data_IF_180968601865
#
_entry.id   IF_180968601865
#
_cell.length_a   1.000
_cell.length_b   1.000
_cell.length_c   1.000
_cell.angle_alpha   90.00
_cell.angle_beta   90.00
_cell.angle_gamma   90.00
#
_symmetry.space_group_name_H-M   'P 1'
#
loop_
_entity.id
_entity.type
_entity.pdbx_description
1 polymer ?
#
# COMPACT_ATOMS: atom_id res chain seq x y z
N UNK A 1 -10.91 -26.14 22.10
CA UNK A 1 -10.34 -25.93 21.04
C UNK A 1 -10.01 -24.38 21.35
N UNK A 2 -8.87 -24.25 21.47
CA UNK A 2 -8.07 -22.27 21.58
C UNK A 2 -7.41 -22.32 20.66
N UNK A 3 -6.83 -23.24 19.83
CA UNK A 3 -5.04 -22.90 19.34
C UNK A 3 -4.99 -22.22 18.18
N UNK A 4 -5.80 -22.37 17.51
CA UNK A 4 -5.90 -21.63 16.18
C UNK A 4 -6.33 -20.30 16.27
N UNK A 5 -6.79 -19.62 17.13
CA UNK A 5 -7.08 -18.06 16.80
C UNK A 5 -6.04 -17.25 17.47
N UNK A 6 -4.16 -18.08 18.68
CA UNK A 6 -3.43 -17.44 19.06
C UNK A 6 -2.29 -17.04 17.93
N UNK A 7 -2.49 -18.46 17.17
CA UNK A 7 -1.22 -18.71 15.94
C UNK A 7 -1.47 -17.61 14.84
N UNK A 8 -2.98 -17.72 14.80
CA UNK A 8 -3.20 -16.18 13.51
C UNK A 8 -3.04 -14.64 13.81
N UNK A 9 -2.94 -14.72 15.07
CA UNK A 9 -2.44 -12.99 15.88
C UNK A 9 -0.92 -12.88 15.45
N UNK A 10 -0.08 -13.93 16.06
CA UNK A 10 1.31 -14.28 15.69
C UNK A 10 1.58 -13.81 14.37
N UNK A 11 1.03 -14.49 13.30
CA UNK A 11 0.99 -14.71 11.85
C UNK A 11 1.14 -12.66 11.61
N UNK A 12 -0.74 -12.39 11.74
CA UNK A 12 -0.39 -11.16 11.23
C UNK A 12 0.69 -10.20 12.11
N UNK A 13 0.84 -9.83 13.11
CA UNK A 13 2.05 -9.02 13.78
C UNK A 13 3.39 -9.71 13.00
N UNK A 14 3.48 -10.73 12.80
CA UNK A 14 4.87 -10.82 11.85
C UNK A 14 4.72 -10.54 10.25
N UNK A 15 3.93 -9.98 9.95
CA UNK A 15 3.84 -9.97 8.77
C UNK A 15 3.38 -8.12 9.00
N UNK A 16 2.98 -7.70 9.76
CA UNK A 16 3.30 -6.10 10.27
C UNK A 16 4.75 -5.78 10.49
N UNK A 17 5.96 -6.72 11.27
CA UNK A 17 6.95 -6.43 11.45
C UNK A 17 7.23 -7.16 10.62
N UNK A 18 7.24 -7.83 9.59
CA UNK A 18 8.15 -7.80 8.49
C UNK A 18 7.64 -6.38 7.31
N UNK A 19 6.48 -6.15 7.25
CA UNK A 19 6.56 -5.16 6.40
C UNK A 19 7.10 -3.95 7.13
N UNK A 20 7.31 -3.71 8.39
CA UNK A 20 7.95 -2.37 9.14
C UNK A 20 9.35 -2.57 9.09
N UNK A 21 9.84 -4.18 8.99
CA UNK A 21 11.02 -4.51 9.17
C UNK A 21 11.63 -3.79 7.81
N UNK A 22 10.91 -4.33 6.54
CA UNK A 22 11.28 -4.15 5.10
C UNK A 22 11.15 -3.03 4.56
N UNK A 23 10.40 -2.16 5.12
CA UNK A 23 10.42 -0.26 5.42
C UNK A 23 11.53 0.34 6.10
N UNK A 24 11.96 -0.25 7.02
CA UNK A 24 13.13 0.07 7.85
C UNK A 24 14.75 -0.05 7.34
N UNK A 25 14.59 -1.29 6.70
CA UNK A 25 15.83 -1.82 5.75
C UNK A 25 15.86 -0.83 5.11
N UNK A 26 15.48 -0.81 4.33
CA UNK A 26 15.00 0.41 3.02
C UNK A 26 15.32 1.70 3.46
N UNK A 27 14.91 2.20 4.61
CA UNK A 27 15.27 3.31 5.08
C UNK A 27 16.90 3.77 5.63
N UNK A 28 16.92 2.49 6.27
CA UNK A 28 18.51 2.42 6.80
C UNK A 28 19.71 2.17 6.14
N UNK A 29 19.52 1.81 5.05
CA UNK A 29 20.87 1.18 4.21
C UNK A 29 20.89 2.33 2.91
N UNK A 30 21.87 2.99 2.76
CA UNK A 30 22.15 3.93 2.02
C UNK A 30 22.68 2.98 0.66
N UNK A 31 23.14 1.85 0.35
CA UNK A 31 23.15 1.31 -0.26
C UNK A 31 22.32 0.26 -1.03
N UNK A 32 21.44 0.39 -0.09
CA UNK A 32 19.66 -0.61 -0.53
C UNK A 32 18.80 0.92 -1.41
N UNK A 33 19.05 2.01 -0.77
CA UNK A 33 18.76 3.31 -1.54
C UNK A 33 19.39 3.31 -2.73
N UNK A 34 21.09 3.61 -2.46
CA UNK A 34 21.39 3.30 -3.99
C UNK A 34 20.87 2.30 -4.92
N UNK A 35 20.94 1.07 -4.95
CA UNK A 35 20.69 -0.12 -6.00
C UNK A 35 19.64 0.47 -6.09
N UNK A 36 18.31 0.77 -5.38
CA UNK A 36 16.97 1.21 -5.97
C UNK A 36 17.10 2.14 -6.81
N UNK A 37 17.68 3.54 -6.33
CA UNK A 37 17.78 4.79 -6.77
C UNK A 37 18.32 4.74 -8.27
N UNK A 38 19.29 3.82 -8.13
CA UNK A 38 20.07 3.84 -9.39
C UNK A 38 19.43 3.48 -10.85
N UNK A 39 17.67 2.81 -10.60
CA UNK A 39 16.85 2.25 -11.22
C UNK A 39 15.48 2.95 -11.12
N UNK A 40 15.13 3.49 -9.97
CA UNK A 40 13.99 4.01 -10.25
C UNK A 40 14.16 5.58 -9.61
N UNK A 41 13.86 6.42 -10.39
CA UNK A 41 13.74 8.05 -10.79
C UNK A 41 12.79 8.21 -9.55
N UNK A 42 13.02 9.58 -8.87
CA UNK A 42 12.15 10.07 -7.61
C UNK A 42 10.85 10.20 -7.91
N UNK A 43 10.75 10.55 -8.85
CA UNK A 43 9.09 10.62 -9.39
C UNK A 43 8.45 8.91 -8.86
N UNK A 44 8.88 8.03 -8.88
CA UNK A 44 8.32 6.57 -9.12
C UNK A 44 8.16 6.90 -7.24
N UNK A 45 8.86 7.15 -6.32
CA UNK A 45 8.71 7.12 -5.38
C UNK A 45 7.71 8.36 -4.58
N UNK A 46 7.50 9.59 -5.33
CA UNK A 46 6.21 10.81 -4.98
C UNK A 46 5.18 9.75 -5.51
N UNK A 47 5.23 8.79 -6.80
CA UNK A 47 3.78 7.93 -6.91
C UNK A 47 3.44 7.11 -5.63
N UNK A 48 4.35 6.26 -5.24
CA UNK A 48 3.76 5.42 -4.37
C UNK A 48 3.57 6.50 -2.84
N UNK A 49 4.11 6.96 -2.66
CA UNK A 49 3.61 8.31 -1.34
C UNK A 49 2.05 8.60 -1.29
N UNK A 50 1.91 9.21 -2.66
CA UNK A 50 1.00 10.41 -3.34
C UNK A 50 -0.01 9.48 -3.43
N UNK A 51 -0.45 8.41 -3.77
CA UNK A 51 -1.04 7.22 -4.13
C UNK A 51 -1.57 6.44 -2.77
N UNK A 52 -0.62 6.40 -2.09
CA UNK A 52 -0.87 5.94 -0.73
C UNK A 52 -1.59 6.84 0.44
N UNK A 53 -1.87 8.19 -0.03
CA UNK A 53 -2.30 9.30 0.66
C UNK A 53 -3.65 9.26 0.39
N UNK A 54 -3.86 9.46 -0.88
CA UNK A 54 -4.84 9.66 -1.89
C UNK A 54 -5.92 8.57 -1.42
N UNK A 55 -5.30 6.71 -1.30
CA UNK A 55 -6.03 5.95 -0.95
C UNK A 55 -6.63 6.43 0.57
N UNK A 56 -5.62 6.94 1.08
CA UNK A 56 -5.71 7.13 2.74
C UNK A 56 -7.34 8.03 2.43
N UNK A 57 -6.83 9.21 2.13
CA UNK A 57 -8.32 10.06 2.47
C UNK A 57 -9.31 9.88 1.55
N UNK A 58 -9.22 9.14 0.34
CA UNK A 58 -10.70 8.79 -0.05
C UNK A 58 -11.30 7.80 0.68
N UNK A 59 -10.87 6.66 1.34
CA UNK A 59 -11.24 5.68 2.04
C UNK A 59 -11.65 6.69 3.68
N UNK A 60 -10.74 7.24 4.28
CA UNK A 60 -11.50 8.48 5.11
C UNK A 60 -12.75 8.94 4.58
N UNK A 61 -12.93 9.95 3.88
CA UNK A 61 -13.94 10.79 3.33
C UNK A 61 -14.88 9.95 3.37
N UNK A 62 -15.03 9.26 1.99
CA UNK A 62 -16.41 7.98 1.22
C UNK A 62 -16.65 7.17 2.09
N UNK A 63 -15.91 6.44 3.39
CA UNK A 63 -16.35 5.30 4.15
C UNK A 63 -16.24 3.80 3.42
N UNK A 64 -16.12 4.05 1.93
CA UNK A 64 -16.41 3.10 0.92
C UNK A 64 -15.81 1.82 1.52
N UNK A 65 -16.14 0.68 1.26
CA UNK A 65 -15.66 -0.47 1.32
C UNK A 65 -14.37 -0.63 0.79
N UNK A 66 -13.23 -1.42 1.74
CA UNK A 66 -11.70 -1.52 1.52
C UNK A 66 -11.17 -1.29 -0.27
N UNK A 67 -11.89 -2.54 -0.14
CA UNK A 67 -11.72 -3.29 -2.21
C UNK A 67 -12.52 -2.56 -2.79
N UNK A 68 -13.50 -1.53 -2.69
CA UNK A 68 -14.05 -0.69 -3.97
C UNK A 68 -13.13 0.55 -4.18
N UNK A 69 -12.26 0.92 -2.69
CA UNK A 69 -11.45 1.87 -2.71
C UNK A 69 -10.23 1.52 -3.52
N UNK A 70 -9.60 0.70 -3.41
CA UNK A 70 -8.69 0.35 -3.94
C UNK A 70 -8.61 -0.05 -5.57
N UNK A 71 -9.70 -0.54 -5.96
CA UNK A 71 -10.12 -0.43 -6.85
C UNK A 71 -10.36 0.76 -7.86
N UNK A 72 -11.06 1.96 -7.26
CA UNK A 72 -11.70 3.11 -7.63
C UNK A 72 -10.03 3.43 -8.05
N UNK A 73 -8.99 3.93 -7.17
CA UNK A 73 -7.93 4.87 -6.74
C UNK A 73 -6.77 4.23 -8.37
N UNK A 74 -7.13 2.40 -8.15
CA UNK A 74 -6.02 1.58 -9.26
C UNK A 74 -6.65 2.54 -10.44
N UNK A 75 -8.07 2.15 -10.97
CA UNK A 75 -8.18 2.51 -11.99
C UNK A 75 -8.18 4.07 -12.43
N UNK A 76 -8.05 5.07 -11.39
CA UNK A 76 -7.79 6.64 -11.47
C UNK A 76 -6.33 6.51 -11.52
N UNK A 77 -5.17 5.67 -11.01
CA UNK A 77 -3.87 5.72 -11.55
C UNK A 77 -3.52 5.24 -13.21
N UNK A 78 -4.55 4.29 -13.46
CA UNK A 78 -4.73 4.19 -14.76
C UNK A 78 -4.88 5.05 -15.98
N UNK A 79 -5.98 5.77 -15.52
CA UNK A 79 -6.24 7.08 -16.23
C UNK A 79 -5.18 8.22 -16.54
N UNK A 80 -4.82 8.38 -14.98
CA UNK A 80 -3.57 9.07 -14.92
C UNK A 80 -2.20 8.87 -15.94
N UNK A 81 -1.84 7.97 -16.32
CA UNK A 81 -0.95 7.46 -17.39
C UNK A 81 -1.48 7.42 -18.69
N UNK A 82 -2.80 7.51 -18.48
CA UNK A 82 -3.46 7.29 -20.37
C UNK A 82 -3.82 8.96 -20.20
N UNK A 83 -4.12 9.24 -19.46
CA UNK A 83 -3.83 10.81 -19.08
C UNK A 83 -2.27 11.78 -19.81
N UNK A 84 -1.19 11.10 -18.84
CA UNK A 84 -0.39 11.34 -19.67
C UNK A 84 0.57 11.07 -20.78
N UNK A 85 -0.15 9.99 -21.22
CA UNK A 85 0.25 9.36 -22.94
C UNK A 85 -0.37 10.30 -23.68
N UNK A 86 -1.50 10.63 -23.37
CA UNK A 86 -2.04 11.36 -24.71
C UNK A 86 -1.45 13.49 -24.57
N UNK A 87 -1.17 13.53 -23.01
CA UNK A 87 -0.68 14.69 -23.19
C UNK A 87 0.57 15.27 -23.56
N UNK A 88 1.67 14.20 -23.44
CA UNK A 88 2.89 14.15 -24.34
C UNK A 88 3.54 14.72 -23.61
N UNK A 89 3.70 15.48 -22.19
CA UNK A 89 4.50 16.04 -21.02
C UNK A 89 5.56 15.06 -20.78
N UNK A 90 5.04 13.58 -21.02
CA UNK A 90 6.22 12.44 -20.74
C UNK A 90 5.77 11.33 -21.10
N UNK A 91 6.67 10.56 -21.39
CA UNK A 91 6.60 8.92 -21.74
C UNK A 91 5.73 8.26 -20.66
N UNK A 92 4.63 8.10 -20.93
CA UNK A 92 4.14 6.58 -19.75
C UNK A 92 4.92 5.89 -19.66
N UNK A 93 5.11 5.39 -18.40
CA UNK A 93 6.26 4.66 -17.87
C UNK A 93 5.28 3.39 -16.80
N UNK A 94 5.44 2.47 -17.14
CA UNK A 94 4.51 1.17 -16.60
C UNK A 94 5.01 1.39 -15.19
N UNK A 95 6.39 1.83 -14.97
CA UNK A 95 7.27 1.61 -13.87
C UNK A 95 6.20 2.88 -12.94
N UNK A 96 5.71 3.80 -13.06
CA UNK A 96 5.27 4.94 -12.21
C UNK A 96 3.51 4.47 -12.06
N UNK A 97 3.08 3.67 -13.26
CA UNK A 97 1.42 3.00 -12.83
C UNK A 97 1.93 1.76 -11.85
N UNK A 98 3.22 0.84 -12.10
CA UNK A 98 3.40 -0.14 -10.54
C UNK A 98 3.66 0.98 -9.10
N UNK A 99 4.34 2.24 -9.25
CA UNK A 99 4.94 2.58 -7.80
C UNK A 99 2.85 2.68 -7.55
N UNK A 100 2.06 3.32 -8.40
CA UNK A 100 0.78 3.68 -7.71
C UNK A 100 0.24 2.60 -7.17
N UNK A 101 0.09 1.16 -7.93
CA UNK A 101 -0.37 0.15 -7.14
C UNK A 101 0.33 -0.56 -5.81
N UNK A 102 1.96 0.06 -5.67
CA UNK A 102 2.23 -0.61 -4.82
C UNK A 102 1.62 0.14 -3.45
N UNK A 103 1.38 1.72 -4.31
CA UNK A 103 0.95 2.35 -2.96
C UNK A 103 -0.11 2.24 -2.07
N UNK A 104 -1.54 2.18 -2.98
CA UNK A 104 -2.52 1.53 -3.25
C UNK A 104 -2.74 0.43 -2.62
N UNK A 105 -1.72 -1.09 -2.58
CA UNK A 105 -1.56 -2.37 -2.06
C UNK A 105 -1.35 -2.05 -0.53
N UNK A 106 -0.04 -1.33 -0.31
CA UNK A 106 0.27 -0.63 1.08
C UNK A 106 -0.80 -0.82 1.67
N UNK A 107 -1.54 0.43 1.50
CA UNK A 107 -2.74 1.15 2.13
C UNK A 107 -3.63 -0.13 2.44
N UNK A 108 -3.97 -0.87 1.56
CA UNK A 108 -4.67 -1.69 1.76
C UNK A 108 -4.35 -2.80 3.12
N UNK A 109 -3.64 -3.44 2.74
CA UNK A 109 -2.77 -4.69 4.01
C UNK A 109 -2.72 -3.69 5.27
N UNK A 110 -2.35 -2.58 5.16
CA UNK A 110 -2.37 -1.96 6.45
C UNK A 110 -3.75 -1.99 7.32
N UNK A 111 -4.56 -1.72 6.25
CA UNK A 111 -5.99 -1.66 6.87
C UNK A 111 -6.76 -2.69 7.39
N UNK A 112 -6.43 -3.55 6.34
CA UNK A 112 -6.76 -5.44 6.61
C UNK A 112 -6.43 -5.67 7.99
N UNK A 113 -4.65 -5.54 7.97
CA UNK A 113 -4.77 -6.01 9.21
C UNK A 113 -5.19 -5.22 9.94
N UNK A 114 -5.20 -3.61 10.66
CA UNK A 114 -6.07 -3.49 11.27
C UNK A 114 -7.52 -4.07 12.06
N UNK A 115 -8.38 -4.06 10.43
CA UNK A 115 -9.77 -4.80 10.84
C UNK A 115 -9.64 -6.66 11.26
N UNK A 116 -8.56 -7.01 10.74
CA UNK A 116 -8.59 -8.42 11.40
C UNK A 116 -8.48 -8.28 12.30
N UNK A 117 -7.35 -7.51 12.79
CA UNK A 117 -7.14 -7.30 14.53
C UNK A 117 -8.50 -6.85 15.61
N UNK A 118 -8.86 -6.23 14.86
CA UNK A 118 -10.82 -5.57 15.90
C UNK A 118 -11.83 -6.56 15.93
N UNK A 119 -12.34 -7.33 14.23
CA UNK A 119 -13.01 -8.39 14.81
C UNK A 119 -12.78 -9.66 15.58
N UNK A 120 -11.45 -9.70 16.01
CA UNK A 120 -11.13 -10.54 16.97
C UNK A 120 -11.12 -10.30 18.70
N UNK A 121 -11.43 -9.19 18.34
CA UNK A 121 -11.43 -8.44 20.07
C UNK A 121 -12.99 -8.37 20.33
N UNK A 122 -14.20 -7.95 19.33
CA UNK A 122 -15.50 -8.00 19.32
C UNK A 122 -15.97 -9.64 19.69
N UNK A 123 -15.52 -10.89 19.17
CA UNK A 123 -15.65 -12.16 19.38
C UNK A 123 -15.19 -12.65 20.92
N UNK A 124 -14.18 -12.03 21.96
CA UNK A 124 -13.54 -12.31 23.03
C UNK A 124 -14.75 -12.03 24.41
N UNK A 125 -15.87 -11.09 24.27
CA UNK A 125 -16.54 -10.53 24.75
C UNK A 125 -17.98 -11.50 24.67
N UNK A 126 -18.08 -12.13 24.16
CA UNK A 126 -19.75 -13.45 23.83
C UNK A 126 -18.76 -14.49 24.06
#
# INVERSE_FOLDING_TARGET
>A
MTNTSMKSRYHLSILAIIVILFFCLYFSSADLRRIVFRSTEIDSIGHIISFFCLTWVLHSILKLPLFNTMLTVAFYGVLTELGQYYLGFRSAQVSDFISDLIGIAMFGIIRWSILMYRNRSSRKSR
#
